data_IF_850234635823
#
_entry.id   IF_850234635823
#
_cell.length_a   1.000
_cell.length_b   1.000
_cell.length_c   1.000
_cell.angle_alpha   90.00
_cell.angle_beta   90.00
_cell.angle_gamma   90.00
#
_symmetry.space_group_name_H-M   'P 1'
#
loop_
_entity.id
_entity.type
_entity.pdbx_description
1 polymer ?
#
# COMPACT_ATOMS: atom_id res chain seq x y z
N UNK A 1 31.49 -48.18 73.44
CA UNK A 1 32.64 -49.08 72.21
C UNK A 1 31.55 -49.79 70.87
N UNK A 2 32.46 -49.87 69.85
CA UNK A 2 32.31 -50.45 68.16
C UNK A 2 31.86 -51.85 68.90
N UNK A 3 30.95 -52.16 67.48
CA UNK A 3 30.41 -52.19 66.32
C UNK A 3 29.09 -53.31 66.63
N UNK A 4 28.00 -53.13 65.17
CA UNK A 4 27.56 -54.23 65.16
C UNK A 4 26.50 -53.82 63.95
N UNK A 5 26.88 -54.58 63.06
CA UNK A 5 25.95 -54.46 61.29
C UNK A 5 25.48 -55.55 61.72
N UNK A 6 23.95 -55.70 61.09
CA UNK A 6 23.25 -56.62 60.31
C UNK A 6 21.80 -56.84 60.42
N UNK A 7 21.51 -56.31 59.19
CA UNK A 7 19.93 -56.66 58.76
C UNK A 7 18.53 -57.11 59.23
N UNK A 8 17.63 -56.48 59.03
CA UNK A 8 16.25 -56.51 59.29
C UNK A 8 15.25 -56.39 58.13
N UNK A 9 14.93 -57.10 57.31
CA UNK A 9 13.96 -56.41 55.95
C UNK A 9 12.51 -57.15 56.61
N UNK A 10 11.57 -55.95 56.44
CA UNK A 10 10.07 -56.23 56.50
C UNK A 10 9.09 -55.01 56.27
N UNK A 11 9.22 -54.71 55.08
CA UNK A 11 7.27 -55.03 54.67
C UNK A 11 6.18 -54.27 55.10
N UNK A 12 5.78 -53.23 54.36
CA UNK A 12 4.60 -52.72 54.47
C UNK A 12 4.07 -51.65 53.38
N UNK A 13 3.34 -51.74 52.40
CA UNK A 13 2.18 -50.67 52.03
C UNK A 13 2.33 -49.29 52.28
N UNK A 14 2.29 -48.70 51.19
CA UNK A 14 1.29 -47.65 50.84
C UNK A 14 2.04 -46.98 49.33
N UNK A 15 2.04 -47.46 47.95
CA UNK A 15 2.06 -46.81 46.88
C UNK A 15 0.55 -46.15 46.61
N UNK A 16 0.43 -44.95 46.98
CA UNK A 16 -0.08 -43.31 46.92
C UNK A 16 -0.58 -43.22 45.65
N UNK A 17 -0.93 -43.75 44.61
CA UNK A 17 -1.07 -43.25 43.45
C UNK A 17 -1.94 -42.02 43.37
N UNK A 18 -0.79 -40.31 43.35
CA UNK A 18 -1.42 -39.51 43.04
C UNK A 18 -1.83 -39.08 41.53
N UNK A 19 -3.00 -39.48 41.34
CA UNK A 19 -3.64 -38.99 40.27
C UNK A 19 -3.68 -37.54 40.59
N UNK A 20 -2.76 -36.16 40.07
CA UNK A 20 -3.27 -34.82 40.11
C UNK A 20 -4.05 -34.91 38.77
N UNK A 21 -5.26 -34.61 38.46
CA UNK A 21 -6.09 -34.25 37.37
C UNK A 21 -6.55 -33.51 37.67
N UNK A 22 -5.33 -31.68 37.76
CA UNK A 22 -5.94 -30.44 37.73
C UNK A 22 -6.32 -29.70 36.70
N UNK A 23 -7.47 -29.96 36.42
CA UNK A 23 -8.11 -28.79 35.26
C UNK A 23 -7.58 -27.55 35.36
N UNK A 24 -7.02 -26.86 34.55
CA UNK A 24 -6.49 -25.90 34.22
C UNK A 24 -7.85 -24.91 33.43
N UNK A 25 -8.42 -24.45 34.85
CA UNK A 25 -9.67 -23.35 33.72
C UNK A 25 -8.55 -22.73 32.82
N UNK A 26 -9.45 -23.01 31.46
CA UNK A 26 -9.04 -22.13 30.51
C UNK A 26 -9.53 -20.93 30.66
N UNK A 27 -8.45 -20.15 31.40
CA UNK A 27 -8.15 -18.26 30.63
C UNK A 27 -7.99 -18.11 29.52
N UNK A 28 -9.03 -17.47 29.19
CA UNK A 28 -9.09 -16.58 27.82
C UNK A 28 -7.77 -16.12 27.64
N UNK A 29 -6.75 -16.64 27.42
CA UNK A 29 -5.10 -15.81 26.98
C UNK A 29 -6.03 -14.50 26.06
N UNK A 30 -5.82 -13.13 26.51
CA UNK A 30 -6.33 -11.90 25.74
C UNK A 30 -4.83 -12.03 25.17
N UNK A 31 -4.47 -12.63 24.43
CA UNK A 31 -3.00 -12.56 23.05
C UNK A 31 -3.03 -11.40 22.63
N UNK A 32 -1.75 -10.48 22.49
CA UNK A 32 -1.90 -9.07 21.97
C UNK A 32 -2.17 -9.61 20.54
N UNK A 33 -3.03 -8.72 19.77
CA UNK A 33 -3.43 -8.86 18.52
C UNK A 33 -2.05 -8.43 17.35
N UNK A 34 -1.71 -9.69 17.31
CA UNK A 34 -0.58 -10.06 16.14
C UNK A 34 -1.46 -11.52 15.04
N UNK A 35 -1.32 -10.31 13.75
CA UNK A 35 -1.41 -10.98 12.86
C UNK A 35 -2.81 -12.04 12.65
N UNK A 36 -4.05 -11.30 12.58
CA UNK A 36 -4.91 -12.36 12.02
C UNK A 36 -4.73 -13.17 10.41
N UNK A 37 -4.04 -14.19 10.32
CA UNK A 37 -3.98 -14.84 9.39
C UNK A 37 -4.86 -14.19 8.05
N UNK A 38 -4.20 -13.74 7.38
CA UNK A 38 -4.89 -13.79 5.85
C UNK A 38 -5.04 -14.67 5.36
N UNK A 39 -6.37 -14.59 4.84
CA UNK A 39 -6.69 -16.65 4.40
C UNK A 39 -6.03 -16.22 2.77
N UNK A 40 -5.91 -17.91 2.50
CA UNK A 40 -5.65 -18.22 1.47
C UNK A 40 -6.31 -18.18 0.35
N UNK A 41 -7.49 -18.07 0.36
CA UNK A 41 -8.40 -17.40 -0.35
C UNK A 41 -7.95 -15.78 -1.34
N UNK A 42 -7.99 -14.61 -0.09
CA UNK A 42 -7.22 -13.41 -0.17
C UNK A 42 -6.19 -13.12 -0.42
N UNK A 43 -5.00 -14.24 -0.42
CA UNK A 43 -3.53 -14.10 -0.53
C UNK A 43 -3.98 -14.19 -2.41
N UNK A 44 -4.77 -16.04 -2.54
CA UNK A 44 -4.86 -15.94 -3.91
C UNK A 44 -5.18 -14.67 -4.99
N UNK A 45 -6.65 -14.01 -4.46
CA UNK A 45 -7.15 -13.08 -5.18
C UNK A 45 -6.24 -11.73 -5.40
N UNK A 46 -5.33 -11.47 -4.06
CA UNK A 46 -4.08 -10.47 -4.41
C UNK A 46 -3.32 -10.82 -5.36
N UNK A 47 -2.99 -12.18 -5.43
CA UNK A 47 -2.02 -12.64 -6.55
C UNK A 47 -2.70 -12.98 -7.52
N UNK A 48 -3.76 -13.22 -7.85
CA UNK A 48 -4.72 -12.53 -9.27
C UNK A 48 -4.54 -11.77 -9.60
N UNK A 49 -4.41 -10.27 -8.83
CA UNK A 49 -4.43 -8.83 -8.99
C UNK A 49 -3.06 -8.56 -9.21
N UNK A 50 -2.31 -9.82 -9.24
CA UNK A 50 -0.77 -8.94 -9.27
C UNK A 50 -0.17 -9.02 -8.14
N UNK A 51 -0.79 -8.30 -7.50
CA UNK A 51 0.29 -7.41 -6.47
C UNK A 51 0.79 -9.00 -5.65
N UNK A 52 2.29 -8.37 -4.65
CA UNK A 52 2.80 -9.49 -4.15
C UNK A 52 2.43 -9.64 -2.98
N UNK A 53 2.12 -10.67 -2.11
CA UNK A 53 1.85 -10.87 -1.25
C UNK A 53 3.25 -11.14 0.24
N UNK A 54 4.03 -10.70 -0.20
CA UNK A 54 5.07 -10.45 0.73
C UNK A 54 4.97 -9.52 1.63
N UNK A 55 5.24 -9.34 2.96
CA UNK A 55 4.59 -8.46 4.05
C UNK A 55 3.14 -7.70 3.65
N UNK A 56 1.89 -8.51 3.38
CA UNK A 56 0.52 -8.29 3.33
C UNK A 56 0.39 -8.11 4.83
N UNK A 57 -0.03 -6.85 5.00
CA UNK A 57 -0.70 -6.48 6.03
C UNK A 57 -2.17 -6.33 6.16
N UNK A 58 -2.97 -6.82 6.94
CA UNK A 58 -4.56 -5.79 7.43
C UNK A 58 -4.30 -4.93 8.13
N UNK A 59 -5.55 -4.18 6.90
CA UNK A 59 -5.31 -2.64 7.73
C UNK A 59 -6.99 -2.13 7.57
N UNK A 60 -7.61 -1.27 8.04
CA UNK A 60 -8.54 -0.58 8.00
C UNK A 60 -9.08 -0.35 6.79
N UNK A 61 -10.13 -0.97 6.34
CA UNK A 61 -10.39 -1.27 5.16
C UNK A 61 -10.02 -2.12 3.75
N UNK A 62 -9.44 -3.22 4.10
CA UNK A 62 -8.64 -3.62 3.05
C UNK A 62 -7.25 -4.35 3.64
N UNK A 63 -6.35 -4.84 2.59
CA UNK A 63 -5.27 -5.48 2.80
C UNK A 63 -4.13 -4.31 2.13
N UNK A 64 -3.35 -3.94 2.75
CA UNK A 64 -1.74 -3.22 2.42
C UNK A 64 -0.83 -4.28 1.96
N UNK A 65 -0.72 -4.40 0.88
CA UNK A 65 0.47 -5.30 -0.04
C UNK A 65 1.19 -3.93 -0.26
N UNK A 66 2.86 -4.60 -0.36
CA UNK A 66 3.79 -4.04 -1.13
C UNK A 66 4.26 -2.87 0.03
N UNK A 67 3.74 -2.18 0.73
CA UNK A 67 4.20 -1.23 1.87
C UNK A 67 3.95 -0.09 1.59
N UNK A 68 2.55 0.44 0.40
CA UNK A 68 1.89 1.40 -0.27
C UNK A 68 0.43 1.45 -0.81
N UNK A 69 0.34 0.20 -1.01
CA UNK A 69 -1.01 0.03 -1.72
C UNK A 69 -1.94 -0.45 -0.57
N UNK A 70 -3.21 0.12 -0.69
CA UNK A 70 -4.52 -1.02 0.05
C UNK A 70 -5.33 -1.08 -0.73
N UNK A 71 -5.63 -2.80 -0.97
CA UNK A 71 -6.16 -3.26 -1.65
C UNK A 71 -7.58 -3.86 -0.41
N UNK A 72 -8.75 -2.63 -1.22
CA UNK A 72 -10.29 -2.94 -0.39
C UNK A 72 -10.90 -4.64 -1.03
N UNK A 73 -11.57 -4.37 -0.25
CA UNK A 73 -12.52 -5.93 -0.29
C UNK A 73 -13.37 -5.79 -2.12
N UNK A 74 -13.83 -4.45 -1.77
CA UNK A 74 -14.53 -4.04 -3.26
C UNK A 74 -13.51 -4.31 -4.71
N UNK A 75 -12.06 -4.41 -4.27
CA UNK A 75 -11.16 -4.30 -5.04
C UNK A 75 -10.92 -6.12 -5.33
N UNK A 76 -11.19 -6.71 -4.76
CA UNK A 76 -11.00 -8.27 -4.51
C UNK A 76 -12.50 -8.90 -5.29
N UNK A 77 -13.12 -8.48 -4.77
CA UNK A 77 -15.14 -8.15 -5.78
C UNK A 77 -14.97 -8.06 -7.24
N UNK A 78 -13.72 -7.44 -7.98
CA UNK A 78 -14.02 -6.79 -9.05
C UNK A 78 -12.84 -7.66 -9.94
N UNK A 79 -13.34 -8.50 -10.61
CA UNK A 79 -12.52 -9.64 -11.87
C UNK A 79 -12.83 -9.34 -13.03
N UNK A 80 -12.08 -8.40 -13.81
CA UNK A 80 -12.16 -8.18 -15.21
C UNK A 80 -11.86 -9.21 -16.16
N UNK A 81 -12.49 -9.28 -17.29
CA UNK A 81 -12.18 -10.37 -17.98
C UNK A 81 -10.63 -10.06 -19.34
N UNK A 82 -9.65 -10.41 -18.89
CA UNK A 82 -8.67 -10.22 -20.13
C UNK A 82 -7.42 -10.96 -19.77
N UNK A 83 -6.66 -11.40 -20.94
CA UNK A 83 -5.34 -11.45 -21.00
C UNK A 83 -4.19 -10.74 -21.26
N UNK A 84 -3.49 -10.26 -20.48
CA UNK A 84 -2.57 -9.30 -20.67
C UNK A 84 -1.08 -10.28 -21.66
N UNK A 85 -0.52 -9.76 -23.11
CA UNK A 85 0.30 -9.89 -23.23
C UNK A 85 1.28 -9.14 -23.32
N UNK A 86 2.54 -9.52 -23.05
CA UNK A 86 3.79 -9.58 -22.17
C UNK A 86 4.05 -8.94 -23.76
N UNK A 87 5.09 -6.96 -23.29
CA UNK A 87 6.47 -6.25 -24.41
C UNK A 87 6.86 -5.58 -23.03
N UNK A 88 7.85 -5.69 -23.03
CA UNK A 88 8.67 -4.74 -22.62
C UNK A 88 9.48 -4.38 -20.94
N UNK A 89 10.39 -4.01 -20.49
CA UNK A 89 10.60 -3.82 -19.40
C UNK A 89 10.05 -2.02 -19.08
N UNK A 90 10.46 -1.59 -17.53
CA UNK A 90 10.01 -0.48 -17.06
C UNK A 90 9.42 0.16 -17.31
N UNK A 91 8.05 0.69 -17.65
CA UNK A 91 7.69 1.03 -18.81
C UNK A 91 6.27 2.22 -17.42
N UNK A 92 5.20 3.05 -18.66
CA UNK A 92 4.26 3.48 -17.27
C UNK A 92 3.08 2.97 -17.90
N UNK A 93 2.70 2.48 -16.38
CA UNK A 93 1.06 1.37 -16.03
C UNK A 93 0.43 2.32 -15.91
N UNK A 94 -0.95 1.78 -16.20
CA UNK A 94 -2.05 2.06 -15.67
C UNK A 94 -3.04 0.55 -15.09
N UNK A 95 -3.92 1.17 -14.24
CA UNK A 95 -5.04 0.29 -14.25
C UNK A 95 -6.34 0.38 -14.84
N UNK A 96 -7.08 -0.99 -15.27
CA UNK A 96 -7.71 -1.32 -15.98
C UNK A 96 -9.37 -0.57 -15.30
N UNK A 97 -9.45 0.18 -14.42
CA UNK A 97 -10.14 1.27 -13.67
C UNK A 97 -9.44 2.45 -13.89
N UNK A 98 -10.25 3.55 -14.53
CA UNK A 98 -10.08 4.97 -13.95
C UNK A 98 -10.88 5.90 -13.76
N UNK A 99 -10.50 6.92 -13.75
CA UNK A 99 -11.68 8.02 -13.42
C UNK A 99 -12.48 8.12 -14.40
N UNK A 100 -13.94 8.40 -14.53
CA UNK A 100 -14.51 8.65 -15.85
C UNK A 100 -14.56 10.14 -15.81
N UNK A 101 -13.83 10.93 -16.71
CA UNK A 101 -13.88 12.24 -16.55
C UNK A 101 -14.77 12.69 -18.37
N UNK A 102 -15.09 12.11 -18.62
CA UNK A 102 -16.14 12.46 -19.95
C UNK A 102 -15.61 13.94 -21.07
N UNK A 103 -16.09 14.71 -21.13
CA UNK A 103 -15.81 15.71 -21.37
C UNK A 103 -15.30 16.69 -20.38
N UNK A 104 -14.84 16.64 -19.62
CA UNK A 104 -13.87 17.23 -18.22
C UNK A 104 -14.56 17.00 -17.16
N UNK A 105 -13.68 16.43 -15.81
CA UNK A 105 -13.87 15.80 -14.65
C UNK A 105 -13.24 17.20 -13.58
N UNK A 106 -13.72 17.41 -13.01
CA UNK A 106 -12.70 18.44 -11.19
C UNK A 106 -12.86 17.23 -10.41
N UNK A 107 -11.76 17.06 -9.55
CA UNK A 107 -11.71 16.10 -8.92
C UNK A 107 -11.71 17.01 -7.38
N UNK A 108 -12.36 16.71 -6.72
CA UNK A 108 -11.67 17.37 -5.06
C UNK A 108 -10.96 16.63 -3.93
N UNK A 109 -9.71 17.57 -3.81
CA UNK A 109 -8.97 16.90 -2.88
C UNK A 109 -9.19 17.63 -1.64
N UNK A 110 -9.35 17.46 -0.19
CA UNK A 110 -9.40 17.60 0.56
C UNK A 110 -8.09 17.15 1.74
N UNK A 111 -7.38 18.14 2.76
CA UNK A 111 -6.06 17.90 3.25
C UNK A 111 -7.11 17.82 5.09
N UNK A 112 -6.75 16.72 5.34
CA UNK A 112 -7.46 16.21 7.15
C UNK A 112 -6.37 17.62 7.63
N UNK A 113 -7.18 18.00 8.43
CA UNK A 113 -6.86 18.86 9.69
C UNK A 113 -5.89 17.87 10.62
N UNK A 114 -5.93 16.24 10.72
CA UNK A 114 -4.65 16.10 11.32
C UNK A 114 -3.59 16.20 10.57
N UNK A 115 -2.99 16.33 9.80
CA UNK A 115 -1.79 16.87 9.07
C UNK A 115 -1.66 18.17 9.01
N UNK A 116 -0.13 18.20 9.22
CA UNK A 116 0.34 19.21 9.58
C UNK A 116 0.59 20.62 8.45
N UNK A 117 0.52 21.57 8.41
CA UNK A 117 0.01 22.49 7.37
C UNK A 117 1.15 22.71 6.55
N UNK A 118 2.12 22.30 6.58
CA UNK A 118 3.21 21.82 5.44
C UNK A 118 2.51 20.82 4.30
N UNK A 119 1.40 19.75 4.68
CA UNK A 119 1.11 19.15 3.48
C UNK A 119 -0.40 19.63 2.92
N UNK A 120 -0.60 20.97 3.34
CA UNK A 120 -1.45 21.71 2.26
C UNK A 120 -0.50 22.76 1.35
N UNK A 121 0.41 23.00 1.70
CA UNK A 121 1.32 23.52 1.08
C UNK A 121 1.56 22.54 -0.04
N UNK A 122 2.28 21.19 0.37
CA UNK A 122 2.39 20.29 -0.56
C UNK A 122 1.14 20.42 -1.64
N UNK A 123 0.30 19.57 -0.58
CA UNK A 123 -1.33 19.50 -1.63
C UNK A 123 -1.28 20.48 -3.24
N UNK A 124 -1.43 21.64 -2.42
CA UNK A 124 -1.59 22.58 -3.37
C UNK A 124 -0.56 22.67 -4.61
N UNK A 125 0.70 21.91 -4.08
CA UNK A 125 1.57 22.49 -5.49
C UNK A 125 1.55 21.14 -6.03
N UNK A 126 1.05 19.80 -5.63
CA UNK A 126 0.41 18.53 -6.45
C UNK A 126 -0.58 19.06 -7.24
N UNK A 127 -1.42 19.63 -6.97
CA UNK A 127 -2.54 20.00 -7.38
C UNK A 127 -2.10 21.06 -9.06
N UNK A 128 -1.27 21.73 -8.78
CA UNK A 128 -0.54 22.81 -9.41
C UNK A 128 -0.36 22.13 -10.79
N UNK A 129 0.66 20.86 -10.55
CA UNK A 129 1.34 20.07 -11.09
C UNK A 129 0.54 19.32 -12.67
N UNK A 130 -0.44 19.03 -12.13
CA UNK A 130 -1.58 18.09 -12.94
C UNK A 130 -2.44 19.29 -13.72
N UNK A 131 -2.73 20.16 -13.13
CA UNK A 131 -3.29 21.24 -13.39
C UNK A 131 -2.56 22.03 -14.82
N UNK A 132 -1.57 22.07 -14.39
CA UNK A 132 -0.91 22.26 -15.54
C UNK A 132 -0.34 21.69 -16.69
N UNK A 133 -0.78 19.96 -16.86
CA UNK A 133 -0.57 19.25 -17.90
C UNK A 133 -1.50 19.63 -19.16
N UNK A 134 -2.56 20.23 -18.49
CA UNK A 134 -4.14 20.58 -19.68
C UNK A 134 -4.84 19.06 -19.95
N UNK A 135 -5.23 18.37 -18.66
CA UNK A 135 -5.47 17.06 -19.35
C UNK A 135 -7.05 17.21 -18.98
N UNK A 136 -8.22 16.57 -19.19
CA UNK A 136 -9.48 16.53 -18.83
C UNK A 136 -9.68 16.29 -17.82
N UNK A 137 -9.04 15.60 -16.87
CA UNK A 137 -9.04 15.67 -15.54
C UNK A 137 -8.03 16.56 -14.63
N UNK A 138 -9.03 17.51 -13.94
CA UNK A 138 -8.54 18.63 -13.06
C UNK A 138 -8.74 18.38 -11.57
N UNK A 139 -7.66 18.97 -10.90
CA UNK A 139 -7.88 18.72 -9.36
C UNK A 139 -7.82 20.40 -8.53
N UNK A 140 -8.65 20.41 -7.91
CA UNK A 140 -9.00 21.31 -6.80
C UNK A 140 -9.20 21.30 -5.01
N UNK A 141 -8.70 21.95 -4.66
CA UNK A 141 -8.08 21.56 -3.19
C UNK A 141 -9.56 22.15 -1.93
N UNK A 142 -10.50 21.18 -1.75
CA UNK A 142 -11.26 21.55 -0.53
C UNK A 142 -11.43 21.93 0.75
N UNK A 143 -12.34 22.32 1.48
CA UNK A 143 -11.93 22.75 3.15
C UNK A 143 -12.88 21.56 3.63
N UNK A 144 -13.84 20.92 3.18
CA UNK A 144 -14.78 20.11 3.18
C UNK A 144 -15.08 19.23 2.37
N UNK A 145 -15.78 18.05 2.38
CA UNK A 145 -16.11 16.36 1.26
C UNK A 145 -14.69 16.51 1.20
N UNK A 146 -14.61 16.25 -0.37
CA UNK A 146 -13.43 15.70 -0.92
C UNK A 146 -13.92 14.61 -1.75
N UNK A 147 -13.84 14.24 -2.83
CA UNK A 147 -13.54 12.92 -3.62
C UNK A 147 -11.74 12.27 -3.45
N UNK A 148 -11.01 13.09 -3.36
CA UNK A 148 -9.79 12.23 -2.16
C UNK A 148 -9.61 13.01 -0.82
N UNK A 149 -9.28 12.17 -0.16
CA UNK A 149 -9.12 12.75 1.23
C UNK A 149 -7.79 12.07 1.98
N UNK A 150 -6.61 12.95 1.79
CA UNK A 150 -5.35 12.87 2.29
C UNK A 150 -5.79 12.79 4.33
N UNK A 151 -5.32 11.83 4.80
CA UNK A 151 -5.62 11.55 5.88
C UNK A 151 -4.15 11.38 6.69
N UNK A 152 -3.85 11.10 7.96
CA UNK A 152 -3.35 10.62 9.07
C UNK A 152 -3.04 9.12 9.13
N UNK A 153 -2.06 8.64 8.45
CA UNK A 153 -1.51 7.05 8.94
C UNK A 153 -1.72 6.92 9.74
N UNK A 154 -1.93 5.46 10.82
CA UNK A 154 -2.02 4.98 11.59
C UNK A 154 -0.77 5.27 12.25
N UNK A 155 -0.41 5.19 14.13
CA UNK A 155 0.94 5.27 14.61
C UNK A 155 1.44 3.70 13.80
N UNK A 156 2.57 3.60 13.95
CA UNK A 156 3.68 2.66 13.54
C UNK A 156 3.54 1.99 12.12
N UNK A 157 2.85 2.83 11.11
CA UNK A 157 2.68 2.37 9.86
C UNK A 157 4.05 2.17 8.82
N UNK A 158 4.42 1.29 8.24
CA UNK A 158 5.55 1.20 7.85
C UNK A 158 5.80 2.30 6.75
N UNK A 159 4.80 2.68 6.19
CA UNK A 159 4.85 3.39 4.83
C UNK A 159 5.02 4.80 5.12
N UNK A 160 5.37 5.44 3.64
CA UNK A 160 5.50 6.86 3.58
C UNK A 160 3.82 7.55 3.44
N UNK A 161 3.60 7.25 2.61
CA UNK A 161 2.28 7.05 2.11
C UNK A 161 1.11 6.20 1.36
N UNK A 162 -0.24 5.96 1.60
CA UNK A 162 -0.69 4.88 1.05
C UNK A 162 -2.07 4.93 0.46
N UNK A 163 -2.22 4.73 -0.88
CA UNK A 163 -3.31 4.66 -1.87
C UNK A 163 -4.32 3.42 -2.23
N UNK A 164 -5.42 3.41 -2.61
CA UNK A 164 -5.80 2.29 -3.81
C UNK A 164 -6.13 3.38 -5.00
N UNK A 165 -6.55 2.40 -5.34
CA UNK A 165 -7.35 2.00 -6.95
C UNK A 165 -8.39 2.70 -7.28
N UNK A 166 -9.00 3.40 -8.57
CA UNK A 166 -10.44 4.02 -8.76
C UNK A 166 -10.95 2.31 -9.18
N UNK A 167 -12.22 3.01 -8.33
CA UNK A 167 -13.60 1.70 -9.16
C UNK A 167 -14.39 2.73 -8.98
N UNK A 168 -15.70 1.68 -9.96
CA UNK A 168 -16.67 2.73 -10.76
C UNK A 168 -16.86 3.91 -11.23
N UNK A 169 -15.68 4.13 -11.76
CA UNK A 169 -15.32 5.67 -12.41
C UNK A 169 -15.35 6.67 -11.65
N UNK A 170 -15.03 6.13 -10.28
CA UNK A 170 -14.39 7.22 -9.16
C UNK A 170 -13.42 7.53 -9.17
N UNK A 171 -12.76 8.07 -8.40
CA UNK A 171 -11.23 8.07 -7.66
C UNK A 171 -11.05 7.37 -6.23
N UNK A 172 -10.05 6.83 -6.11
CA UNK A 172 -10.26 6.39 -4.86
C UNK A 172 -10.04 7.55 -3.54
N UNK A 173 -11.12 6.92 -2.48
CA UNK A 173 -11.41 8.28 -1.75
C UNK A 173 -10.35 8.55 -0.87
N UNK A 174 -9.46 7.98 -0.52
CA UNK A 174 -8.55 8.39 0.34
C UNK A 174 -6.64 8.15 0.53
N UNK A 175 -6.23 8.66 1.22
CA UNK A 175 -4.61 8.96 1.11
C UNK A 175 -4.57 8.44 2.58
N UNK A 176 -4.09 7.26 2.80
CA UNK A 176 -2.73 7.68 4.14
C UNK A 176 -1.95 8.30 4.08
N UNK A 177 -1.52 8.84 5.14
CA UNK A 177 0.01 9.94 5.20
C UNK A 177 0.88 9.76 6.18
N UNK A 178 2.20 9.37 5.93
CA UNK A 178 2.46 8.99 7.34
C UNK A 178 3.65 10.44 7.81
N UNK A 179 2.73 11.30 8.04
CA UNK A 179 3.78 12.64 8.37
C UNK A 179 5.17 12.44 9.52
N UNK A 180 4.68 11.18 10.46
CA UNK A 180 5.62 11.46 11.62
C UNK A 180 7.19 10.73 10.80
N UNK A 181 7.06 9.70 9.81
CA UNK A 181 8.30 9.24 8.98
C UNK A 181 9.06 10.57 7.82
N UNK A 182 7.58 11.14 7.15
CA UNK A 182 7.94 12.27 6.39
C UNK A 182 8.69 13.57 6.53
N UNK A 183 7.97 13.76 7.87
CA UNK A 183 8.43 14.94 8.56
C UNK A 183 7.73 16.14 7.39
N UNK A 184 8.23 17.45 7.99
CA UNK A 184 7.26 18.78 7.11
C UNK A 184 7.89 19.26 6.82
N UNK A 185 9.13 18.81 6.34
CA UNK A 185 10.19 19.92 5.40
C UNK A 185 9.64 19.54 4.05
N UNK A 186 10.58 20.54 3.09
CA UNK A 186 10.48 20.15 1.76
C UNK A 186 8.94 20.18 0.97
N UNK A 187 8.17 20.83 1.66
CA UNK A 187 6.70 20.60 1.15
C UNK A 187 6.56 20.86 0.08
N UNK A 188 6.89 21.80 -1.00
CA UNK A 188 6.78 21.91 -2.26
C UNK A 188 7.58 20.98 -2.92
N UNK A 189 8.65 20.07 -2.53
CA UNK A 189 9.31 19.45 -3.27
C UNK A 189 8.95 17.83 -2.92
N UNK A 190 9.76 17.38 -1.93
CA UNK A 190 9.58 15.75 -1.49
C UNK A 190 8.31 15.44 -1.20
N UNK A 191 7.81 16.15 -0.33
CA UNK A 191 6.37 15.80 0.01
C UNK A 191 5.27 16.12 -0.68
N UNK A 192 5.15 17.43 -1.52
CA UNK A 192 4.57 17.27 -2.60
C UNK A 192 5.03 16.16 -4.08
N UNK A 193 5.95 15.89 -4.00
CA UNK A 193 6.24 14.55 -5.11
C UNK A 193 5.70 12.96 -4.40
N UNK A 194 5.67 13.12 -3.15
CA UNK A 194 4.82 12.16 -2.96
C UNK A 194 3.37 12.11 -2.47
N UNK A 195 2.34 13.42 -2.54
CA UNK A 195 1.16 13.35 -2.62
C UNK A 195 0.66 13.37 -4.01
N UNK A 196 1.87 14.04 -5.06
CA UNK A 196 1.39 13.91 -6.11
C UNK A 196 1.04 12.34 -7.02
N UNK A 197 2.01 11.50 -6.05
CA UNK A 197 2.50 10.09 -6.48
C UNK A 197 1.35 9.36 -5.97
N UNK A 198 0.85 9.36 -4.69
CA UNK A 198 -0.07 8.87 -4.23
C UNK A 198 -2.02 9.01 -4.70
N UNK A 199 -2.13 10.29 -5.21
CA UNK A 199 -3.22 11.06 -5.80
C UNK A 199 -2.94 10.28 -7.48
N UNK A 200 -1.86 9.80 -7.85
CA UNK A 200 -1.92 9.05 -9.29
C UNK A 200 -2.40 7.37 -8.92
N UNK A 201 -2.11 6.95 -7.84
CA UNK A 201 -2.84 5.53 -7.40
C UNK A 201 -4.59 5.72 -7.97
N UNK A 202 -4.68 7.03 -6.61
CA UNK A 202 -5.95 7.16 -7.21
C UNK A 202 -6.97 7.73 -7.78
N UNK A 203 -5.85 7.86 -9.04
CA UNK A 203 -6.62 7.64 -10.67
C UNK A 203 -6.23 6.81 -11.49
N UNK A 204 -5.59 5.76 -10.97
CA UNK A 204 -5.18 4.90 -11.60
C UNK A 204 -3.75 4.50 -12.43
N UNK A 205 -3.08 5.38 -12.05
CA UNK A 205 -1.40 5.17 -12.40
C UNK A 205 -1.25 4.08 -11.60
N UNK A 206 -0.32 3.15 -11.96
CA UNK A 206 0.64 1.78 -10.84
C UNK A 206 1.91 2.40 -10.93
N UNK A 207 2.71 1.69 -10.79
CA UNK A 207 4.15 2.25 -10.56
C UNK A 207 4.83 1.91 -11.67
N UNK A 208 6.07 2.78 -11.76
CA UNK A 208 6.85 2.63 -13.58
C UNK A 208 7.61 1.14 -13.03
N UNK A 209 8.31 0.86 -11.81
CA UNK A 209 8.76 -0.21 -11.56
C UNK A 209 8.42 -1.30 -11.25
N UNK A 210 7.12 -1.58 -11.78
CA UNK A 210 6.37 -2.67 -10.83
C UNK A 210 6.69 -3.48 -11.44
N UNK A 211 7.67 -3.96 -12.69
CA UNK A 211 8.36 -5.39 -12.74
C UNK A 211 9.35 -5.92 -11.94
N UNK A 212 10.11 -4.85 -11.29
CA UNK A 212 11.20 -5.14 -10.26
C UNK A 212 11.38 -3.44 -9.43
N UNK A 213 10.57 -3.91 -8.08
CA UNK A 213 10.78 -2.48 -7.37
C UNK A 213 12.27 -2.47 -6.50
N UNK A 214 12.76 -3.79 -7.04
CA UNK A 214 14.34 -3.44 -6.43
C UNK A 214 15.08 -2.26 -7.26
N UNK A 215 14.61 -1.87 -8.18
CA UNK A 215 15.16 -0.33 -9.22
C UNK A 215 15.38 0.49 -8.13
N UNK A 216 14.18 0.87 -7.60
CA UNK A 216 13.80 1.97 -6.70
C UNK A 216 14.29 1.72 -5.55
N UNK A 217 13.91 0.92 -4.63
CA UNK A 217 13.41 0.32 -3.37
C UNK A 217 15.10 0.09 -2.72
N UNK A 218 15.87 -0.66 -3.80
CA UNK A 218 17.07 -1.42 -3.26
C UNK A 218 16.56 -3.14 -3.31
N UNK A 219 17.19 -3.88 -1.90
CA UNK A 219 16.83 -5.28 -1.86
C UNK A 219 16.73 -6.45 -2.67
N UNK A 220 16.10 -7.24 -2.26
CA UNK A 220 15.46 -8.31 -3.49
C UNK A 220 14.81 -8.22 -4.77
N UNK A 221 14.72 -8.60 -5.81
CA UNK A 221 13.97 -8.28 -6.81
C UNK A 221 12.39 -8.78 -6.13
N UNK A 222 11.65 -7.85 -6.43
CA UNK A 222 10.40 -7.58 -6.38
C UNK A 222 9.35 -7.60 -7.25
N UNK A 223 8.48 -8.61 -7.67
CA UNK A 223 7.50 -8.09 -9.08
C UNK A 223 6.36 -7.49 -8.14
N UNK A 224 5.27 -6.48 -9.04
CA UNK A 224 4.33 -6.49 -8.22
C UNK A 224 2.84 -6.96 -9.24
N UNK A 225 3.43 -7.93 -10.14
CA UNK A 225 2.92 -8.78 -11.18
C UNK A 225 1.54 -8.17 -11.75
N UNK A 226 1.94 -9.17 -12.93
CA UNK A 226 1.34 -8.50 -14.13
C UNK A 226 0.30 -9.70 -13.94
N UNK A 227 -0.97 -8.94 -13.82
CA UNK A 227 -2.46 -9.30 -13.17
C UNK A 227 -3.83 -8.29 -13.62
N UNK A 228 -5.16 -8.75 -13.36
CA UNK A 228 -6.44 -8.64 -13.59
C UNK A 228 -6.82 -6.76 -13.49
N UNK A 229 -6.14 -6.42 -12.48
CA UNK A 229 -6.19 -5.04 -12.12
C UNK A 229 -5.54 -4.42 -13.19
N UNK A 230 -4.67 -4.62 -14.07
CA UNK A 230 -4.35 -3.91 -15.63
C UNK A 230 -2.94 -3.42 -15.00
N UNK A 231 -1.68 -4.36 -15.73
CA UNK A 231 -0.67 -3.41 -16.24
C UNK A 231 -0.74 -3.10 -17.88
N UNK A 232 -1.53 -2.18 -18.06
CA UNK A 232 -1.70 -1.62 -18.95
C UNK A 232 -0.84 -0.80 -19.90
N UNK A 233 0.01 -1.14 -20.82
CA UNK A 233 1.23 -0.13 -21.21
C UNK A 233 0.53 0.63 -21.43
N UNK A 234 1.08 2.10 -21.33
CA UNK A 234 0.27 3.45 -22.01
C UNK A 234 0.68 3.79 -22.74
N UNK A 235 0.53 3.62 -24.18
CA UNK A 235 0.88 3.53 -25.33
C UNK A 235 2.17 4.98 -25.67
N UNK A 236 3.29 5.04 -26.29
CA UNK A 236 4.41 6.17 -26.44
C UNK A 236 5.20 7.08 -25.02
N UNK A 237 4.95 6.24 -24.15
CA UNK A 237 6.15 5.99 -23.68
C UNK A 237 7.06 4.79 -24.17
N UNK A 238 8.50 5.09 -23.31
CA UNK A 238 10.07 4.50 -23.73
C UNK A 238 9.63 3.14 -22.91
N UNK A 239 9.99 2.29 -23.34
CA UNK A 239 9.94 0.59 -23.09
C UNK A 239 10.89 0.16 -21.87
N UNK A 240 11.67 1.60 -21.35
CA UNK A 240 12.89 1.44 -20.49
C UNK A 240 12.75 2.63 -19.47
N UNK A 241 13.55 2.10 -18.37
CA UNK A 241 13.40 2.57 -16.90
C UNK A 241 13.44 4.39 -16.85
N UNK A 242 12.42 4.73 -15.61
CA UNK A 242 12.31 6.07 -15.36
C UNK A 242 12.49 6.29 -13.86
N UNK A 243 13.65 6.42 -14.11
CA UNK A 243 13.96 6.75 -12.74
C UNK A 243 13.34 8.17 -12.12
N UNK A 244 13.42 9.21 -12.97
CA UNK A 244 12.74 10.16 -12.48
C UNK A 244 11.20 10.35 -12.78
N UNK A 245 10.34 9.31 -13.15
CA UNK A 245 8.84 9.30 -12.99
C UNK A 245 8.53 9.23 -11.70
N UNK A 246 7.61 10.15 -11.34
CA UNK A 246 6.82 10.56 -10.07
C UNK A 246 6.31 9.34 -9.61
N UNK A 247 5.48 8.26 -10.80
CA UNK A 247 5.10 7.34 -10.59
C UNK A 247 6.31 5.73 -9.85
N UNK A 248 7.05 6.19 -9.32
CA UNK A 248 9.04 5.28 -9.30
C UNK A 248 8.48 4.78 -7.74
N UNK A 249 8.20 3.66 -7.66
CA UNK A 249 7.45 3.30 -6.14
C UNK A 249 8.92 3.42 -4.56
N UNK A 250 9.80 4.07 -4.98
CA UNK A 250 10.02 4.43 -3.94
C UNK A 250 11.13 5.93 -4.28
N UNK A 251 11.29 6.46 -3.21
CA UNK A 251 12.02 8.27 -3.18
C UNK A 251 13.04 7.90 -2.41
N UNK A 252 13.83 8.64 -2.66
CA UNK A 252 15.30 9.19 -1.84
C UNK A 252 14.77 10.29 -1.37
N UNK A 253 15.13 10.34 0.55
CA UNK A 253 14.69 11.34 1.10
C UNK A 253 14.97 13.00 0.43
N UNK A 254 13.95 13.54 0.66
CA UNK A 254 14.55 14.78 -0.11
C UNK A 254 14.37 15.39 -1.02
N UNK A 255 14.02 14.18 -2.18
CA UNK A 255 14.21 14.14 -4.04
C UNK A 255 12.69 15.11 -4.34
N UNK A 256 13.32 15.48 -5.26
CA UNK A 256 11.58 16.10 -6.02
C UNK A 256 11.71 15.89 -7.17
N UNK A 257 10.41 15.11 -7.52
CA UNK A 257 10.33 14.65 -8.97
C UNK A 257 8.69 15.33 -10.01
N UNK A 258 9.33 16.09 -10.76
CA UNK A 258 7.79 16.93 -11.16
C UNK A 258 7.68 16.17 -11.80
N UNK A 259 6.50 15.81 -12.41
CA UNK A 259 6.70 15.31 -13.89
C UNK A 259 7.47 15.60 -15.19
N UNK A 260 7.56 14.17 -15.40
CA UNK A 260 8.65 14.71 -17.02
C UNK A 260 7.84 14.32 -18.17
N UNK A 261 8.62 14.24 -19.53
CA UNK A 261 7.99 14.22 -20.59
C UNK A 261 7.60 12.88 -20.48
N UNK A 262 7.88 11.91 -20.33
CA UNK A 262 6.74 10.22 -20.13
C UNK A 262 5.87 10.12 -18.97
N UNK A 263 5.66 11.11 -18.04
CA UNK A 263 4.75 11.12 -17.36
C UNK A 263 3.40 11.99 -17.60
N UNK A 264 4.23 13.16 -18.80
CA UNK A 264 3.02 13.85 -19.27
C UNK A 264 1.94 13.25 -20.53
N UNK A 265 3.38 12.41 -21.20
CA UNK A 265 2.48 11.38 -22.05
C UNK A 265 1.66 10.52 -21.23
N UNK A 266 1.87 9.73 -20.54
CA UNK A 266 1.19 9.04 -19.45
C UNK A 266 -0.08 9.75 -19.30
N UNK A 267 -0.11 10.39 -19.00
CA UNK A 267 -1.07 11.24 -17.94
C UNK A 267 -2.23 11.71 -19.00
N UNK A 268 -1.33 12.44 -20.77
CA UNK A 268 -2.31 12.65 -21.54
C UNK A 268 -3.15 11.71 -22.48
N UNK A 269 -2.49 10.58 -22.73
CA UNK A 269 -3.38 9.51 -22.68
C UNK A 269 -4.47 9.04 -22.35
N UNK A 270 -4.01 8.81 -20.86
CA UNK A 270 -5.12 8.32 -19.71
C UNK A 270 -6.34 9.62 -19.36
N UNK A 271 -5.94 10.67 -19.63
CA UNK A 271 -6.77 11.78 -19.02
C UNK A 271 -6.78 12.97 -20.43
#
# INVERSE_FOLDING_TARGET
>A
MKVKNVLSAAAACAASVLAISSCSKEQETVAPADNAKVSQAVLSQIKDMGLTTTGIQRVAGGYLVEGDIVVTDENLANKPSYQMMRVGGEEQYRTTNLVSVGSGRTVSVRVSTALPSAYVTATDEAIRRYNAQSLLIRFTRVTSGGEIVLNQAPSGSSYLASAGFPSGGNPYYQVLVNSGAIGTANASTYIATILSHEMGHCIGFRHTDYMDRSYSCGGAYSNEGASTVGAILIPGTPSAADPNSWMLACIGSGVNRPFNTNDVTALRYVY
#
